data_IF_187048655803
#
_entry.id   IF_187048655803
#
_cell.length_a   1.000
_cell.length_b   1.000
_cell.length_c   1.000
_cell.angle_alpha   90.00
_cell.angle_beta   90.00
_cell.angle_gamma   90.00
#
_symmetry.space_group_name_H-M   'P 1'
#
loop_
_entity.id
_entity.type
_entity.pdbx_description
1 polymer ?
#
# COMPACT_ATOMS: atom_id res chain seq x y z
N UNK A 1 1.47 9.60 6.19
CA UNK A 1 2.06 8.65 7.24
C UNK A 1 0.84 6.98 6.17
N UNK A 2 1.31 5.93 5.54
CA UNK A 2 0.69 5.05 4.74
C UNK A 2 0.40 3.55 5.85
N UNK A 3 0.13 3.98 7.15
CA UNK A 3 -1.04 3.37 8.29
C UNK A 3 -0.60 1.41 7.91
N UNK A 4 0.94 1.28 7.93
CA UNK A 4 1.21 0.05 8.32
C UNK A 4 0.89 -0.69 9.24
N UNK A 5 -0.13 -2.10 8.87
CA UNK A 5 -0.47 -2.66 9.88
C UNK A 5 0.58 -3.41 10.55
N UNK A 6 0.73 -2.93 11.79
CA UNK A 6 1.84 -4.03 12.71
C UNK A 6 1.37 -5.71 12.67
N UNK A 7 0.44 -5.97 12.76
CA UNK A 7 -0.03 -7.42 13.24
C UNK A 7 0.46 -8.63 12.33
N UNK A 8 0.58 -7.77 10.99
CA UNK A 8 0.80 -8.49 9.81
C UNK A 8 2.41 -8.11 9.21
N UNK A 9 2.80 -7.08 9.90
CA UNK A 9 3.97 -6.26 9.12
C UNK A 9 4.94 -6.36 10.10
N UNK A 10 4.42 -6.18 11.16
CA UNK A 10 5.56 -5.58 12.55
C UNK A 10 6.95 -5.84 12.24
N UNK A 11 7.36 -7.60 11.52
CA UNK A 11 8.37 -7.94 11.51
C UNK A 11 9.22 -7.33 10.76
N UNK A 12 9.27 -6.04 10.26
CA UNK A 12 9.67 -5.60 9.08
C UNK A 12 10.74 -4.53 10.10
N UNK A 13 10.22 -4.27 10.92
CA UNK A 13 10.90 -3.86 12.05
C UNK A 13 11.18 -3.88 13.62
N UNK A 14 12.32 -2.93 14.23
CA UNK A 14 12.50 -3.75 15.29
C UNK A 14 11.60 -3.39 16.61
N UNK A 15 10.95 -2.11 16.28
CA UNK A 15 9.91 -1.85 17.22
C UNK A 15 8.56 -1.11 16.57
N UNK A 16 7.36 -1.14 16.78
CA UNK A 16 6.00 -0.81 16.43
C UNK A 16 6.45 0.84 16.02
N UNK A 17 6.82 1.40 17.05
CA UNK A 17 7.45 2.90 17.06
C UNK A 17 8.17 3.19 16.30
N UNK A 18 9.34 2.48 15.27
CA UNK A 18 9.53 2.87 14.22
C UNK A 18 8.99 3.25 13.29
N UNK A 19 8.06 2.73 12.91
CA UNK A 19 6.78 3.43 11.83
C UNK A 19 6.48 4.24 12.04
N UNK A 20 6.41 5.12 13.24
CA UNK A 20 6.63 6.95 13.86
C UNK A 20 7.64 7.74 12.64
N UNK A 21 8.71 7.23 12.62
CA UNK A 21 10.12 7.71 11.41
C UNK A 21 8.78 7.91 9.75
N UNK A 22 8.86 8.86 9.49
CA UNK A 22 8.72 9.39 8.27
C UNK A 22 8.80 8.37 6.93
N UNK A 23 10.23 8.07 7.38
CA UNK A 23 11.09 7.55 6.00
C UNK A 23 10.75 6.06 6.28
N UNK A 24 11.26 5.48 7.26
CA UNK A 24 11.24 4.24 7.85
C UNK A 24 9.38 4.00 7.46
N UNK A 25 8.90 4.67 7.17
CA UNK A 25 7.01 4.12 7.15
C UNK A 25 7.21 4.15 5.82
N UNK A 26 7.25 5.04 5.15
CA UNK A 26 7.05 4.78 3.28
C UNK A 26 8.13 3.86 2.82
N UNK A 27 9.18 3.49 3.44
CA UNK A 27 9.81 2.58 2.77
C UNK A 27 9.65 1.48 3.14
N UNK A 28 8.99 1.17 4.03
CA UNK A 28 8.25 -0.38 4.69
C UNK A 28 6.85 -0.39 4.05
N UNK A 29 6.43 0.65 3.76
CA UNK A 29 5.17 0.58 2.73
C UNK A 29 5.00 -0.20 1.38
N UNK A 30 6.23 0.98 0.77
CA UNK A 30 6.55 0.58 -0.50
C UNK A 30 7.32 -0.72 -0.85
N UNK A 31 7.90 -1.15 -0.05
CA UNK A 31 8.11 -2.80 0.16
C UNK A 31 7.17 -4.09 0.05
N UNK A 32 5.93 -3.50 0.99
CA UNK A 32 4.87 -4.44 0.71
C UNK A 32 4.03 -4.14 -0.33
N UNK A 33 3.93 -2.80 -0.93
CA UNK A 33 3.33 -2.47 -1.91
C UNK A 33 3.56 -3.30 -2.94
N UNK A 34 5.06 -3.27 -3.82
CA UNK A 34 5.97 -3.26 -4.30
C UNK A 34 5.74 -5.23 -4.69
N UNK A 35 5.92 -5.76 -3.67
CA UNK A 35 5.64 -7.37 -3.22
C UNK A 35 4.17 -7.89 -3.89
N UNK A 36 3.56 -6.95 -3.32
CA UNK A 36 2.32 -7.59 -3.61
C UNK A 36 1.85 -6.63 -5.05
N UNK A 37 2.23 -6.04 -5.99
CA UNK A 37 2.54 -5.71 -7.20
C UNK A 37 3.65 -7.12 -8.03
N UNK A 38 4.42 -7.44 -7.59
CA UNK A 38 5.24 -8.76 -7.57
C UNK A 38 4.19 -9.86 -8.05
N UNK A 39 3.44 -10.18 -6.68
CA UNK A 39 2.37 -11.78 -6.68
C UNK A 39 1.36 -10.98 -7.84
N UNK A 40 0.88 -10.50 -8.53
CA UNK A 40 -0.15 -9.63 -9.34
C UNK A 40 0.42 -8.85 -10.23
N UNK A 41 1.14 -9.27 -11.30
CA UNK A 41 1.79 -8.56 -12.26
C UNK A 41 0.74 -8.17 -13.28
N UNK A 42 -0.50 -8.57 -13.47
CA UNK A 42 -1.51 -8.03 -14.13
C UNK A 42 -2.59 -7.68 -13.47
N UNK A 43 -2.55 -7.44 -12.41
CA UNK A 43 -4.23 -6.90 -11.84
C UNK A 43 -3.49 -5.86 -11.04
N UNK A 44 -2.82 -4.97 -11.46
CA UNK A 44 -2.65 -4.00 -10.33
C UNK A 44 -3.46 -3.16 -9.20
N UNK A 45 -4.73 -3.25 -10.10
CA UNK A 45 -6.14 -3.12 -9.06
C UNK A 45 -6.05 -4.21 -8.14
N UNK A 46 -6.15 -5.48 -8.04
CA UNK A 46 -5.63 -6.27 -7.04
C UNK A 46 -4.54 -6.11 -5.66
N UNK A 47 -3.81 -5.59 -6.56
CA UNK A 47 -2.35 -5.52 -6.06
C UNK A 47 -2.33 -4.15 -4.77
N UNK A 48 -2.65 -3.63 -5.39
CA UNK A 48 -2.61 -1.44 -4.40
C UNK A 48 -3.91 -2.27 -3.49
N UNK A 49 -4.48 -3.00 -3.81
CA UNK A 49 -6.15 -3.46 -3.20
C UNK A 49 -5.79 -3.92 -1.75
N UNK A 50 -4.82 -5.07 -2.01
CA UNK A 50 -4.22 -6.28 -1.23
C UNK A 50 -3.63 -5.28 -0.09
N UNK A 51 -2.59 -4.19 -0.65
CA UNK A 51 -2.07 -3.75 0.19
C UNK A 51 -2.58 -3.26 1.67
N UNK A 52 -3.99 -3.45 1.56
CA UNK A 52 -5.31 -2.71 2.79
C UNK A 52 -5.88 -3.47 2.91
N UNK A 53 -6.50 -5.05 2.21
CA UNK A 53 -7.06 -5.97 3.02
C UNK A 53 -7.04 -7.25 1.40
N UNK A 54 -6.73 -8.55 2.16
CA UNK A 54 -6.72 -9.86 1.49
C UNK A 54 -8.16 -10.16 0.87
N UNK A 55 -9.35 -9.23 1.22
CA UNK A 55 -10.81 -9.74 0.97
C UNK A 55 -11.01 -9.03 -0.09
N UNK A 56 -11.53 -9.79 -1.28
CA UNK A 56 -11.39 -9.02 -2.58
C UNK A 56 -12.11 -8.22 -2.72
N UNK A 57 -13.11 -7.96 -2.16
CA UNK A 57 -14.43 -6.99 -2.30
C UNK A 57 -13.79 -5.87 -1.69
N UNK A 58 -13.06 -5.34 -0.49
CA UNK A 58 -12.52 -4.41 0.39
C UNK A 58 -11.29 -4.36 -0.68
N UNK A 59 -10.88 -4.79 -1.12
CA UNK A 59 -9.39 -4.65 -1.42
C UNK A 59 -9.45 -3.54 -2.86
N UNK A 60 -10.72 -4.37 -3.92
CA UNK A 60 -11.36 -3.72 -5.21
C UNK A 60 -11.77 -2.15 -4.72
N UNK A 61 -12.56 -2.30 -4.00
CA UNK A 61 -13.36 -1.10 -3.60
C UNK A 61 -11.96 0.26 -2.89
N UNK A 62 -11.19 -0.07 -2.36
CA UNK A 62 -9.88 0.38 -1.67
C UNK A 62 -9.32 0.66 -2.78
N UNK A 63 -8.64 0.02 -4.20
CA UNK A 63 -8.00 0.33 -4.74
C UNK A 63 -8.32 1.19 -6.04
N UNK A 64 -9.85 1.17 -6.04
CA UNK A 64 -10.38 2.07 -7.01
C UNK A 64 -10.60 3.59 -6.38
N UNK A 65 -10.25 4.04 -5.30
CA UNK A 65 -10.16 5.26 -4.73
C UNK A 65 -9.26 5.41 -4.92
N UNK A 66 -7.52 4.72 -4.09
CA UNK A 66 -6.62 5.20 -4.49
C UNK A 66 -6.18 5.29 -6.20
N UNK A 67 -6.50 4.79 -7.43
CA UNK A 67 -6.55 4.97 -8.32
C UNK A 67 -6.90 6.16 -8.99
N UNK A 68 -8.17 6.43 -8.75
CA UNK A 68 -8.99 7.95 -9.28
C UNK A 68 -8.03 9.24 -8.48
N UNK A 69 -7.91 9.01 -7.15
CA UNK A 69 -6.87 10.02 -6.87
C UNK A 69 -5.48 10.41 -7.66
N UNK A 70 -4.32 9.01 -7.55
CA UNK A 70 -3.69 8.96 -8.68
C UNK A 70 -3.63 9.62 -9.56
N UNK A 71 -4.70 9.42 -10.61
CA UNK A 71 -4.97 9.85 -12.01
C UNK A 71 -4.63 11.18 -12.14
N UNK A 72 -5.80 11.66 -11.27
CA UNK A 72 -6.28 13.13 -10.66
C UNK A 72 -5.28 13.54 -10.75
N UNK A 73 -3.98 13.70 -9.46
CA UNK A 73 -2.97 14.01 -9.62
C UNK A 73 -1.63 13.98 -10.73
N UNK A 74 -1.72 12.69 -11.38
CA UNK A 74 -0.81 12.74 -12.88
C UNK A 74 -1.31 13.79 -13.50
N UNK A 75 -2.99 14.23 -13.45
CA UNK A 75 -3.57 15.08 -14.57
C UNK A 75 -3.62 16.44 -14.50
N UNK A 76 -3.46 16.34 -12.96
CA UNK A 76 -2.70 17.93 -12.48
C UNK A 76 -1.34 18.22 -12.49
N UNK A 77 -0.68 17.44 -12.79
CA UNK A 77 0.95 17.50 -12.94
C UNK A 77 1.29 17.71 -14.32
N UNK A 78 0.60 18.15 -15.39
CA UNK A 78 0.96 17.82 -16.86
C UNK A 78 0.22 19.69 -16.95
#
# INVERSE_FOLDING_TARGET
MMQVNTRWHGHRVKEPKDLLDPLTNVRVAAQILSEQIARHPHDAALAIGNYHSSRPDRARWYARHVLRLYTNLKTQRR
#
